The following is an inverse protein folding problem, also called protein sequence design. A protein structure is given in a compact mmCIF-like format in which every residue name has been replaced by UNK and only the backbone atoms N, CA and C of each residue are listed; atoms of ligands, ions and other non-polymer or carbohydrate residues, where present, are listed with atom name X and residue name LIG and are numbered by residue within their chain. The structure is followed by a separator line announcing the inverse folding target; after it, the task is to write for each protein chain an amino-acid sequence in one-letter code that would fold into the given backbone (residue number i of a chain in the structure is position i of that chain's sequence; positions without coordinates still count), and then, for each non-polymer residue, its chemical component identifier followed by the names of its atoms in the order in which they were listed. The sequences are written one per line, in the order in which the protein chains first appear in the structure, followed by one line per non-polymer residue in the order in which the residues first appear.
data_IF_809411633849
#
_entry.id   IF_809411633849
#
_cell.length_a   1.000
_cell.length_b   1.000
_cell.length_c   1.000
_cell.angle_alpha   90.00
_cell.angle_beta   90.00
_cell.angle_gamma   90.00
#
_symmetry.space_group_name_H-M   'P 1'
#
loop_
_entity.id
_entity.type
_entity.pdbx_description
1 polymer ?
#
# COMPACT_ATOMS: atom_id res chain seq x y z
N UNK A 1 5.89 -10.13 2.19
CA UNK A 1 4.85 -10.37 2.92
C UNK A 1 3.53 -11.61 2.55
N UNK A 2 2.64 -11.26 1.41
CA UNK A 2 1.89 -12.07 1.22
C UNK A 2 2.38 -13.43 1.19
N UNK A 3 3.69 -13.86 0.37
CA UNK A 3 4.28 -15.41 0.29
C UNK A 3 4.78 -15.81 1.77
N UNK A 4 4.90 -15.22 2.73
CA UNK A 4 5.43 -15.30 4.44
C UNK A 4 4.16 -15.72 4.76
N UNK A 5 2.97 -14.99 4.98
CA UNK A 5 1.73 -15.14 5.63
C UNK A 5 0.86 -16.51 5.08
N UNK A 6 0.79 -16.61 3.83
CA UNK A 6 0.52 -17.19 2.90
C UNK A 6 0.93 -18.60 3.02
N UNK A 7 2.45 -19.05 3.21
CA UNK A 7 3.05 -19.88 3.98
C UNK A 7 2.62 -20.30 5.22
N UNK A 8 2.68 -19.84 5.81
CA UNK A 8 2.35 -19.71 7.50
C UNK A 8 1.08 -20.49 7.92
N UNK A 9 0.07 -19.76 6.93
CA UNK A 9 -1.08 -20.73 6.94
C UNK A 9 -1.25 -21.92 6.42
N UNK A 10 -0.89 -22.30 5.24
CA UNK A 10 -0.33 -23.75 4.54
C UNK A 10 -0.10 -24.35 5.65
N UNK A 11 1.30 -23.91 6.37
CA UNK A 11 1.97 -25.54 7.48
C UNK A 11 0.93 -25.47 8.56
N UNK A 12 0.18 -24.25 9.05
CA UNK A 12 -1.12 -24.74 9.95
C UNK A 12 -1.55 -25.28 9.77
N UNK A 13 -2.22 -25.16 8.24
CA UNK A 13 -3.35 -26.21 8.07
C UNK A 13 -2.28 -28.25 8.05
N UNK A 14 -1.61 -28.02 7.55
CA UNK A 14 -0.96 -29.49 6.97
C UNK A 14 -0.60 -29.72 9.06
N UNK A 15 -0.04 -28.92 9.69
CA UNK A 15 -0.11 -29.40 11.02
C UNK A 15 -1.21 -29.86 11.39
N UNK A 16 -2.45 -29.38 11.44
CA UNK A 16 -3.43 -29.62 12.26
C UNK A 16 -3.94 -31.03 11.84
N UNK A 17 -3.94 -30.99 10.27
CA UNK A 17 -4.31 -32.16 9.80
C UNK A 17 -3.72 -33.24 10.33
N UNK A 18 -2.40 -33.54 10.12
CA UNK A 18 -1.44 -34.40 10.81
C UNK A 18 -1.69 -34.71 12.16
N UNK A 19 -1.79 -33.58 13.46
CA UNK A 19 -1.74 -33.70 14.48
C UNK A 19 -3.37 -34.05 14.75
N UNK A 20 -4.30 -34.07 14.16
CA UNK A 20 -5.57 -34.36 14.91
C UNK A 20 -6.50 -32.84 15.57
N UNK A 21 -5.68 -31.79 15.91
CA UNK A 21 -5.10 -31.10 16.87
C UNK A 21 -5.65 -29.51 16.46
N UNK A 22 -6.22 -28.61 16.72
CA UNK A 22 -6.42 -27.38 16.61
C UNK A 22 -5.02 -26.69 16.69
N UNK A 23 -5.01 -25.64 15.93
CA UNK A 23 -3.24 -25.00 15.77
C UNK A 23 -3.63 -23.56 15.39
N UNK A 24 -3.18 -23.08 16.39
CA UNK A 24 -3.15 -21.50 16.46
C UNK A 24 -1.90 -20.75 16.06
N UNK A 25 -1.63 -19.70 14.88
CA UNK A 25 -0.10 -19.52 14.89
C UNK A 25 -0.32 -18.14 14.57
N UNK A 26 0.66 -17.01 14.67
CA UNK A 26 0.91 -15.78 14.77
C UNK A 26 1.31 -15.21 13.32
N UNK A 27 0.56 -14.77 12.64
CA UNK A 27 0.38 -13.75 11.33
C UNK A 27 2.10 -12.71 11.49
N UNK A 28 2.91 -13.09 11.15
CA UNK A 28 4.18 -12.09 11.22
C UNK A 28 4.55 -12.02 9.77
N UNK A 29 5.04 -10.47 9.26
CA UNK A 29 6.08 -10.93 8.39
C UNK A 29 6.73 -9.38 8.48
N UNK A 30 8.18 -9.63 8.15
CA UNK A 30 9.55 -8.20 8.22
C UNK A 30 8.98 -7.51 9.29
N UNK A 31 8.87 -8.35 10.54
CA UNK A 31 8.20 -7.06 11.91
C UNK A 31 7.17 -6.54 11.68
N UNK A 32 6.01 -6.92 10.79
CA UNK A 32 5.18 -6.77 10.67
C UNK A 32 3.54 -7.71 11.46
N UNK A 33 2.80 -7.42 12.35
CA UNK A 33 1.73 -8.55 13.33
C UNK A 33 0.15 -8.32 11.82
N UNK A 34 0.56 -9.29 11.52
CA UNK A 34 -1.49 -9.50 11.35
C UNK A 34 -2.02 -10.06 12.02
N UNK A 35 -1.75 -10.10 13.28
CA UNK A 35 -2.84 -11.27 14.24
C UNK A 35 -2.54 -12.54 14.42
N UNK A 36 -3.59 -13.15 14.08
CA UNK A 36 -3.57 -13.92 14.18
C UNK A 36 -4.24 -15.56 13.59
N UNK A 37 -4.17 -16.96 12.89
CA UNK A 37 -5.26 -17.66 12.59
C UNK A 37 -4.90 -18.85 13.29
N UNK A 38 -6.52 -19.78 13.66
CA UNK A 38 -6.70 -20.88 14.02
C UNK A 38 -6.59 -21.72 12.82
N UNK A 39 -6.10 -23.13 12.65
CA UNK A 39 -6.59 -24.26 11.49
C UNK A 39 -6.94 -25.12 12.43
N UNK A 40 -8.32 -25.52 11.83
CA UNK A 40 -8.72 -27.12 12.59
C UNK A 40 -8.41 -28.24 11.58
N UNK A 41 -8.58 -29.47 12.29
CA UNK A 41 -7.89 -30.82 11.28
C UNK A 41 -9.01 -31.37 9.78
N UNK A 42 -10.07 -30.26 10.06
CA UNK A 42 -11.13 -30.56 8.73
C UNK A 42 -10.80 -29.85 7.65
N UNK A 43 -9.36 -28.93 7.94
CA UNK A 43 -9.00 -27.84 6.21
C UNK A 43 -9.91 -26.76 6.83
N UNK A 44 -10.60 -26.66 7.89
CA UNK A 44 -11.31 -25.20 7.80
C UNK A 44 -10.18 -24.35 8.85
N UNK A 45 -10.39 -22.54 8.69
CA UNK A 45 -9.79 -21.88 9.14
C UNK A 45 -10.79 -20.91 9.66
N UNK A 46 -10.12 -20.38 11.09
CA UNK A 46 -10.24 -19.11 11.76
C UNK A 46 -9.67 -17.81 11.32
N UNK A 47 -10.33 -16.92 10.94
CA UNK A 47 -9.57 -16.21 10.59
C UNK A 47 -10.17 -14.66 11.47
N UNK A 48 -10.83 -14.94 12.35
CA UNK A 48 -11.52 -13.22 13.44
C UNK A 48 -10.42 -13.12 14.01
N UNK A 49 -9.10 -13.29 14.16
CA UNK A 49 -8.14 -12.48 14.82
C UNK A 49 -6.96 -11.91 13.35
N UNK A 50 -7.34 -12.29 12.79
CA UNK A 50 -6.30 -11.57 11.66
C UNK A 50 -6.55 -10.32 11.29
N UNK A 51 -5.57 -9.33 11.24
CA UNK A 51 -5.63 -7.96 11.61
C UNK A 51 -5.36 -6.79 10.14
N UNK A 52 -5.49 -5.96 10.07
CA UNK A 52 -4.82 -5.24 9.17
C UNK A 52 -4.76 -5.54 7.69
N UNK A 53 -5.19 -6.84 7.27
CA UNK A 53 -5.26 -7.40 5.77
C UNK A 53 -6.27 -7.99 6.09
N UNK A 54 -6.94 -8.84 4.46
CA UNK A 54 -7.82 -9.22 4.32
C UNK A 54 -7.81 -10.49 4.16
N UNK A 55 -8.85 -11.79 5.00
CA UNK A 55 -8.66 -13.23 5.03
C UNK A 55 -7.99 -14.19 3.93
N UNK A 56 -7.90 -13.56 2.91
CA UNK A 56 -7.11 -14.15 1.62
C UNK A 56 -5.28 -13.83 2.21
N UNK A 57 -5.39 -13.43 3.39
CA UNK A 57 -3.77 -12.85 3.70
C UNK A 57 -2.94 -12.34 2.17
N UNK A 58 -3.37 -12.06 1.09
CA UNK A 58 -2.60 -10.74 0.49
C UNK A 58 -3.08 -9.78 0.76
N UNK A 59 -1.71 -9.12 0.71
CA UNK A 59 -0.94 -7.53 1.22
C UNK A 59 -1.64 -6.66 -0.12
N UNK A 60 -2.43 -5.65 0.16
CA UNK A 60 -2.31 -4.43 -1.13
C UNK A 60 -1.95 -3.24 -0.98
N UNK A 61 -0.84 -3.26 -1.36
CA UNK A 61 -0.58 -1.72 -1.56
C UNK A 61 -0.86 -0.10 -1.54
N UNK A 62 -2.14 -0.89 -2.63
CA UNK A 62 -2.32 0.34 -3.65
C UNK A 62 -4.18 0.63 -3.05
N UNK A 63 -4.18 1.97 -3.36
CA UNK A 63 -5.44 2.47 -2.38
C UNK A 63 -5.27 3.37 -1.30
N UNK A 64 -6.29 3.82 -1.05
CA UNK A 64 -6.12 4.20 0.25
C UNK A 64 -6.81 3.60 1.37
N UNK A 65 -7.50 2.20 0.66
CA UNK A 65 -8.54 1.44 1.96
C UNK A 65 -7.19 0.15 1.89
N UNK A 66 -6.23 -0.41 0.60
CA UNK A 66 -5.34 -0.87 0.74
C UNK A 66 -6.19 -2.18 -0.52
N UNK A 67 -6.75 -1.99 -1.08
CA UNK A 67 -7.80 -2.73 -1.72
C UNK A 67 -7.34 -3.34 -3.11
N UNK A 68 -5.69 -2.91 -3.93
CA UNK A 68 -5.57 -3.71 -4.96
C UNK A 68 -3.95 -3.72 -4.74
N UNK A 69 -3.51 -5.28 -4.94
CA UNK A 69 -2.39 -5.68 -5.10
C UNK A 69 -1.59 -5.71 -5.94
N UNK A 70 -2.44 -5.37 -6.92
CA UNK A 70 -1.29 -5.42 -8.05
C UNK A 70 -1.39 -3.83 -9.21
N UNK A 71 0.10 -3.49 -9.65
CA UNK A 71 -0.03 -1.89 -10.37
C UNK A 71 -0.96 -2.60 -11.59
N UNK A 72 -0.83 -3.59 -12.69
CA UNK A 72 -1.91 -3.54 -13.49
C UNK A 72 -3.32 -2.90 -13.08
N UNK A 73 -3.94 -3.66 -11.78
CA UNK A 73 -5.20 -3.88 -11.46
C UNK A 73 -5.66 -1.82 -10.96
N UNK A 74 -4.55 -1.55 -10.25
CA UNK A 74 -4.45 -0.02 -10.04
C UNK A 74 -4.59 0.93 -11.40
N UNK A 75 -4.14 0.76 -12.48
CA UNK A 75 -3.91 0.85 -13.53
C UNK A 75 -5.27 1.28 -14.02
N UNK A 76 -6.12 -0.33 -14.29
CA UNK A 76 -7.06 -0.69 -14.86
C UNK A 76 -8.56 -0.09 -14.05
N UNK A 77 -8.47 -0.17 -12.58
CA UNK A 77 -9.03 0.52 -11.75
C UNK A 77 -9.50 2.38 -12.32
N UNK A 78 -8.10 3.04 -11.81
CA UNK A 78 -7.70 4.19 -12.05
C UNK A 78 -8.31 4.69 -13.64
N UNK A 79 -8.45 3.58 -14.92
CA UNK A 79 -8.79 4.42 -16.29
C UNK A 79 -10.51 4.40 -16.08
N UNK A 80 -11.15 3.22 -15.44
CA UNK A 80 -12.73 3.21 -15.48
C UNK A 80 -13.17 4.15 -14.14
N UNK A 81 -12.88 4.27 -13.01
CA UNK A 81 -13.32 5.34 -12.16
C UNK A 81 -13.05 6.33 -12.07
N UNK A 82 -11.96 6.94 -12.97
CA UNK A 82 -11.37 8.34 -13.26
C UNK A 82 -11.70 9.01 -14.72
N UNK A 83 -11.23 7.99 -15.58
CA UNK A 83 -11.38 8.69 -17.14
C UNK A 83 -13.22 7.74 -17.67
N UNK A 84 -13.17 6.73 -17.21
CA UNK A 84 -14.65 6.11 -18.06
C UNK A 84 -14.29 5.27 -19.15
N UNK A 85 -13.28 4.68 -18.55
CA UNK A 85 -12.26 3.80 -19.80
C UNK A 85 -12.36 2.16 -19.15
N UNK A 86 -12.89 1.45 -19.90
CA UNK A 86 -12.65 0.15 -19.59
C UNK A 86 -11.59 -0.79 -20.28
N UNK A 87 -10.81 -1.82 -19.57
CA UNK A 87 -10.24 -2.66 -20.50
C UNK A 87 -11.31 -3.83 -20.92
N UNK A 88 -10.60 -3.95 -22.06
CA UNK A 88 -11.00 -5.54 -22.49
C UNK A 88 -11.20 -6.48 -21.93
N UNK A 89 -10.00 -6.50 -21.11
CA UNK A 89 -10.27 -7.65 -19.76
C UNK A 89 -11.09 -7.94 -18.84
N UNK A 90 -11.64 -6.78 -18.36
CA UNK A 90 -12.66 -6.17 -17.96
C UNK A 90 -14.34 -6.89 -18.73
N UNK A 91 -14.18 -6.40 -19.49
CA UNK A 91 -14.84 -6.94 -20.98
C UNK A 91 -15.51 -8.40 -20.73
N UNK A 92 -14.42 -9.32 -21.11
CA UNK A 92 -14.11 -10.42 -20.97
C UNK A 92 -14.77 -10.82 -19.88
N UNK A 93 -14.04 -10.21 -18.98
CA UNK A 93 -14.74 -11.26 -17.29
C UNK A 93 -16.18 -10.89 -17.48
N UNK A 94 -16.75 -9.88 -17.09
CA UNK A 94 -18.10 -9.60 -17.50
C UNK A 94 -19.09 -10.73 -18.43
N UNK A 95 -18.18 -11.17 -19.33
CA UNK A 95 -19.30 -12.21 -20.13
C UNK A 95 -19.35 -13.44 -19.27
N UNK A 96 -18.59 -13.81 -17.78
CA UNK A 96 -18.50 -14.74 -17.05
C UNK A 96 -19.05 -14.18 -16.00
N UNK A 97 -18.99 -13.01 -15.42
CA UNK A 97 -19.50 -12.82 -14.19
C UNK A 97 -20.05 -11.01 -14.38
N UNK A 98 -21.15 -10.94 -14.92
CA UNK A 98 -21.34 -9.23 -15.12
C UNK A 98 -21.27 -8.50 -13.72
N UNK A 99 -20.56 -7.45 -13.52
CA UNK A 99 -20.39 -6.10 -12.96
C UNK A 99 -20.79 -4.68 -13.38
N UNK A 100 -22.53 -5.08 -13.23
CA UNK A 100 -23.44 -4.15 -13.82
C UNK A 100 -23.13 -3.12 -13.09
N UNK A 101 -23.16 -3.18 -11.74
CA UNK A 101 -23.14 -1.88 -10.87
C UNK A 101 -21.83 -1.10 -11.32
N UNK A 102 -20.61 -1.86 -11.68
CA UNK A 102 -19.28 -1.29 -12.21
C UNK A 102 -19.04 -0.91 -13.47
N UNK A 103 -18.87 -1.92 -14.38
CA UNK A 103 -18.84 -1.67 -15.48
C UNK A 103 -20.24 -1.44 -16.83
N UNK A 104 -21.41 -1.75 -15.90
CA UNK A 104 -22.72 -1.28 -16.86
C UNK A 104 -23.68 -2.31 -17.20
N UNK A 105 -24.63 -1.98 -18.21
CA UNK A 105 -26.04 -2.58 -18.11
C UNK A 105 -26.35 -3.41 -19.71
N UNK A 106 -24.66 -2.42 -20.44
CA UNK A 106 -24.80 -2.63 -21.82
C UNK A 106 -25.77 -4.43 -22.58
N UNK A 107 -26.12 -4.19 -23.66
CA UNK A 107 -27.00 -5.26 -24.35
C UNK A 107 -25.83 -5.99 -24.95
N UNK A 108 -24.49 -5.83 -24.60
CA UNK A 108 -23.47 -6.66 -25.25
C UNK A 108 -21.95 -6.51 -23.76
N UNK A 109 -21.51 -7.82 -24.13
CA UNK A 109 -20.57 -8.09 -23.04
C UNK A 109 -18.81 -7.23 -24.01
N UNK A 110 -19.03 -7.49 -24.95
CA UNK A 110 -17.77 -6.15 -25.43
C UNK A 110 -18.15 -4.74 -25.33
N UNK A 111 -19.11 -4.20 -24.38
CA UNK A 111 -19.34 -2.59 -24.76
C UNK A 111 -20.41 -3.05 -23.60
N UNK A 112 -19.67 -3.42 -22.17
CA UNK A 112 -20.68 -3.15 -20.97
C UNK A 112 -21.35 -1.94 -20.59
N UNK A 113 -20.90 -1.03 -20.81
CA UNK A 113 -21.32 0.30 -20.15
C UNK A 113 -22.40 1.11 -21.55
N UNK A 114 -22.00 0.42 -23.11
CA UNK A 114 -22.86 0.77 -23.84
C UNK A 114 -22.73 2.29 -24.42
N UNK A 115 -21.78 2.59 -24.39
CA UNK A 115 -21.15 3.66 -24.84
C UNK A 115 -21.05 3.74 -26.63
N UNK A 116 -20.96 2.96 -26.98
CA UNK A 116 -20.40 2.28 -28.64
C UNK A 116 -19.22 2.29 -28.67
N UNK A 117 -18.02 2.63 -27.84
CA UNK A 117 -16.49 2.15 -28.03
C UNK A 117 -16.24 0.81 -27.66
N UNK A 118 -15.40 -0.21 -28.21
CA UNK A 118 -14.84 -0.60 -27.75
C UNK A 118 -13.47 -1.21 -27.84
N UNK A 119 -12.93 -1.85 -27.18
CA UNK A 119 -11.60 -2.38 -27.00
C UNK A 119 -10.80 -0.61 -26.14
N UNK A 120 -11.23 -0.14 -25.24
CA UNK A 120 -10.83 0.91 -25.10
C UNK A 120 -8.92 0.84 -24.88
N UNK A 121 -9.06 0.13 -23.72
CA UNK A 121 -7.93 -0.45 -23.56
C UNK A 121 -7.55 -1.67 -23.52
N UNK A 122 -6.59 -1.57 -24.21
CA UNK A 122 -5.49 -3.38 -24.23
C UNK A 122 -5.28 -3.90 -22.83
N UNK A 123 -4.64 -5.48 -23.12
CA UNK A 123 -4.03 -5.81 -21.86
C UNK A 123 -2.96 -5.30 -22.70
N UNK A 124 -1.99 -5.39 -23.55
CA UNK A 124 -0.68 -4.97 -23.89
C UNK A 124 -0.16 -3.13 -22.92
N UNK A 125 -1.59 -2.77 -22.98
CA UNK A 125 -1.25 -1.20 -22.47
C UNK A 125 -1.29 -1.38 -21.18
N UNK A 126 -2.54 -1.96 -20.45
CA UNK A 126 -2.49 -2.22 -19.14
C UNK A 126 -1.07 -3.09 -18.61
N UNK A 127 -0.31 -4.03 -19.27
CA UNK A 127 1.31 -4.46 -19.31
C UNK A 127 2.23 -3.17 -19.13
N UNK A 128 2.09 -2.65 -20.59
CA UNK A 128 3.16 -1.53 -20.85
C UNK A 128 2.76 -0.63 -19.30
N UNK A 129 1.90 0.32 -18.88
CA UNK A 129 1.68 0.72 -17.70
C UNK A 129 2.13 0.39 -17.04
N UNK A 130 1.59 -1.21 -15.99
CA UNK A 130 2.07 -1.33 -15.24
C UNK A 130 3.46 -1.64 -14.82
N UNK A 131 4.28 -1.67 -16.51
CA UNK A 131 5.77 -1.93 -16.23
C UNK A 131 6.65 -0.86 -15.98
N UNK A 132 5.80 0.73 -17.13
CA UNK A 132 5.94 1.74 -16.73
C UNK A 132 6.13 2.26 -15.11
N UNK A 133 5.51 2.12 -14.31
CA UNK A 133 4.93 2.32 -13.14
C UNK A 133 6.02 1.54 -12.06
N UNK A 134 6.74 0.22 -12.30
CA UNK A 134 7.47 -0.88 -11.61
C UNK A 134 8.73 -0.23 -11.82
N UNK A 135 8.91 0.72 -13.03
CA UNK A 135 10.65 0.82 -13.18
C UNK A 135 10.34 2.40 -13.06
N UNK A 136 9.61 3.40 -11.95
CA UNK A 136 9.57 4.84 -11.76
C UNK A 136 10.60 4.70 -10.80
N UNK A 137 11.58 5.84 -10.45
CA UNK A 137 12.16 6.38 -9.39
C UNK A 137 11.77 5.96 -8.26
N UNK A 138 12.61 5.71 -7.07
CA UNK A 138 12.32 5.22 -5.83
C UNK A 138 12.63 6.78 -5.32
N UNK A 139 11.86 6.96 -4.18
CA UNK A 139 11.84 8.61 -3.45
C UNK A 139 13.39 8.06 -2.60
N UNK A 140 14.00 8.57 -1.89
CA UNK A 140 15.02 9.44 -1.27
C UNK A 140 14.96 10.17 -0.07
N UNK A 141 15.92 9.83 1.07
CA UNK A 141 16.48 10.29 2.15
C UNK A 141 17.06 11.47 1.92
N UNK A 142 16.73 12.97 1.74
CA UNK A 142 17.95 13.87 1.41
C UNK A 142 18.12 14.79 2.78
N UNK A 143 19.01 14.16 3.58
CA UNK A 143 19.10 14.85 5.16
C UNK A 143 19.94 16.17 4.57
N UNK A 144 19.63 17.82 5.20
CA UNK A 144 19.61 18.89 5.47
C UNK A 144 21.66 19.23 5.20
N UNK A 145 21.88 19.97 4.60
CA UNK A 145 23.57 20.34 4.47
C UNK A 145 24.13 20.75 5.12
N UNK A 146 23.32 21.59 6.40
CA UNK A 146 23.41 22.73 7.52
C UNK A 146 23.98 21.69 8.38
N UNK A 147 24.96 21.65 9.48
CA UNK A 147 25.43 21.25 10.42
C UNK A 147 24.48 21.05 11.73
N UNK A 148 23.60 22.52 11.65
CA UNK A 148 22.65 22.67 13.14
C UNK A 148 21.84 21.43 12.59
N UNK A 149 20.98 21.76 11.36
CA UNK A 149 19.89 21.03 10.84
C UNK A 149 19.93 19.53 11.01
N UNK A 150 21.13 18.89 10.91
CA UNK A 150 21.81 17.99 10.79
C UNK A 150 21.73 16.84 12.15
N UNK A 151 21.82 17.89 12.95
CA UNK A 151 21.71 17.37 14.48
C UNK A 151 20.27 17.53 14.70
N UNK A 152 19.46 18.24 14.22
CA UNK A 152 17.82 18.25 14.67
C UNK A 152 17.42 17.39 13.55
N UNK A 153 17.42 16.91 12.86
CA UNK A 153 17.22 15.76 11.86
C UNK A 153 17.71 14.19 12.30
N UNK A 154 18.65 14.00 12.79
CA UNK A 154 18.79 12.78 13.75
C UNK A 154 18.19 12.80 15.10
N UNK A 155 18.08 13.95 15.81
CA UNK A 155 17.23 13.99 17.04
C UNK A 155 15.30 13.89 16.64
N UNK A 156 15.09 14.21 15.21
CA UNK A 156 13.91 14.19 14.51
C UNK A 156 13.41 12.30 14.34
N UNK A 157 14.66 11.86 14.28
CA UNK A 157 14.56 10.60 13.78
C UNK A 157 14.84 9.68 15.07
N UNK A 158 14.83 9.78 15.92
CA UNK A 158 15.29 9.10 17.26
C UNK A 158 13.82 9.84 17.93
N UNK A 159 13.05 10.97 18.02
CA UNK A 159 11.37 11.46 18.48
C UNK A 159 10.70 10.33 17.23
N UNK A 160 11.07 10.05 16.39
CA UNK A 160 9.87 9.43 15.42
C UNK A 160 9.46 8.02 15.90
N UNK A 161 10.59 7.43 16.21
CA UNK A 161 10.72 6.13 17.28
C UNK A 161 10.15 6.31 18.60
N UNK A 162 10.61 7.00 19.40
CA UNK A 162 10.05 7.57 21.01
C UNK A 162 8.70 7.64 21.02
N UNK A 163 7.75 8.71 20.34
CA UNK A 163 6.96 8.74 20.16
C UNK A 163 5.82 7.57 19.44
N UNK A 164 6.63 6.76 18.95
CA UNK A 164 5.72 5.64 18.53
C UNK A 164 5.46 5.30 16.92
N UNK A 165 5.97 6.70 16.18
CA UNK A 165 4.95 6.67 14.79
C UNK A 165 5.33 5.42 14.25
N UNK A 166 6.95 4.70 14.63
CA UNK A 166 7.66 4.30 14.01
C UNK A 166 6.79 2.20 14.24
N UNK A 167 5.25 2.82 14.92
CA UNK A 167 4.93 1.40 15.55
C UNK A 167 3.82 1.04 13.73
N UNK A 168 3.71 2.02 13.39
CA UNK A 168 2.61 1.91 12.18
C UNK A 168 3.50 2.05 11.00
N UNK A 169 4.65 3.20 10.86
CA UNK A 169 5.24 3.81 9.57
C UNK A 169 6.56 3.03 10.02
N UNK A 170 6.32 1.65 9.64
CA UNK A 170 8.00 0.78 10.08
C UNK A 170 8.59 1.67 9.10
N UNK A 171 10.48 1.88 9.32
CA UNK A 171 10.65 2.42 8.54
C UNK A 171 11.57 1.45 7.22
N UNK A 172 12.07 0.72 7.65
CA UNK A 172 12.13 -0.21 6.55
C UNK A 172 11.70 -1.82 6.26
N UNK A 173 11.59 -2.07 4.77
CA UNK A 173 11.05 -3.14 4.44
C UNK A 173 12.52 -3.97 3.36
N UNK A 174 12.83 -4.88 4.42
CA UNK A 174 13.17 -5.58 3.31
C UNK A 174 12.97 -6.77 2.30
N UNK A 175 13.84 -6.68 1.22
CA UNK A 175 13.03 -7.52 -0.16
C UNK A 175 13.74 -9.18 -0.23
N UNK A 176 12.89 -10.09 -0.48
CA UNK A 176 13.40 -11.02 -0.73
C UNK A 176 14.07 -11.28 -1.95
N UNK A 177 13.31 -10.41 -2.73
CA UNK A 177 13.75 -10.80 -3.83
C UNK A 177 13.25 -9.02 -4.95
N UNK A 178 14.15 -8.65 -5.88
CA UNK A 178 14.57 -7.86 -6.94
C UNK A 178 13.47 -8.15 -7.78
N UNK A 179 12.99 -8.94 -8.16
CA UNK A 179 12.42 -9.87 -9.50
C UNK A 179 10.73 -9.05 -9.08
N UNK A 180 10.37 -8.69 -10.18
CA UNK A 180 9.08 -8.35 -10.33
C UNK A 180 8.50 -9.04 -11.60
N UNK A 181 7.58 -10.09 -11.81
CA UNK A 181 6.99 -10.58 -13.09
C UNK A 181 5.34 -10.05 -13.44
N UNK A 182 4.90 -9.21 -14.78
CA UNK A 182 3.72 -8.78 -15.25
C UNK A 182 3.18 -10.10 -15.57
N UNK A 183 2.36 -10.36 -15.12
CA UNK A 183 1.77 -12.04 -16.11
C UNK A 183 0.50 -11.16 -16.84
N UNK A 184 0.26 -11.68 -18.55
CA UNK A 184 -1.06 -11.56 -19.16
C UNK A 184 -1.80 -11.83 -18.42
N UNK A 185 -3.27 -11.63 -18.47
CA UNK A 185 -4.53 -12.25 -18.23
C UNK A 185 -4.91 -13.06 -19.32
N UNK A 186 -5.16 -12.45 -20.08
CA UNK A 186 -6.11 -13.46 -21.23
C UNK A 186 -4.66 -14.21 -22.47
N UNK A 187 -3.60 -13.64 -22.21
CA UNK A 187 -3.40 -14.48 -23.77
C UNK A 187 -2.52 -16.19 -23.38
N UNK A 188 -2.31 -15.90 -22.04
CA UNK A 188 -1.31 -17.25 -21.45
C UNK A 188 -0.09 -17.18 -21.42
N UNK A 189 0.68 -15.88 -22.33
CA UNK A 189 1.53 -15.66 -22.52
C UNK A 189 2.51 -15.54 -21.03
N UNK A 190 3.84 -15.74 -21.26
CA UNK A 190 5.10 -15.53 -20.40
C UNK A 190 4.61 -14.17 -19.86
N UNK A 191 5.46 -13.65 -18.70
CA UNK A 191 5.30 -12.52 -17.96
C UNK A 191 6.02 -11.93 -18.38
N UNK A 192 6.17 -10.48 -18.11
CA UNK A 192 7.59 -9.42 -18.21
C UNK A 192 8.23 -9.60 -17.58
N UNK A 193 8.94 -10.28 -17.05
CA UNK A 193 10.10 -9.73 -16.16
C UNK A 193 11.29 -9.00 -15.73
N UNK A 194 10.58 -8.40 -14.90
CA UNK A 194 12.12 -7.22 -14.71
C UNK A 194 13.08 -7.39 -12.80
N UNK A 195 13.97 -7.13 -12.95
CA UNK A 195 15.15 -6.77 -11.95
C UNK A 195 14.90 -5.35 -11.73
N UNK A 196 13.90 -4.61 -10.87
CA UNK A 196 13.91 -3.60 -10.03
C UNK A 196 15.10 -2.75 -9.73
N UNK A 197 16.14 -3.41 -9.20
CA UNK A 197 17.62 -3.41 -9.38
C UNK A 197 18.30 -2.44 -10.25
N UNK A 198 18.42 -2.96 -11.78
CA UNK A 198 18.96 -3.27 -12.67
C UNK A 198 18.16 -2.26 -13.55
N UNK A 199 16.84 -2.45 -14.07
CA UNK A 199 16.04 -2.06 -15.03
C UNK A 199 15.30 -0.95 -14.43
N UNK A 200 14.70 -0.42 -13.51
CA UNK A 200 14.11 0.52 -13.50
C UNK A 200 15.44 1.70 -13.49
N UNK A 201 14.34 3.04 -13.23
CA UNK A 201 15.13 4.98 -13.44
C UNK A 201 16.04 4.72 -12.06
N UNK A 202 16.75 5.54 -12.64
CA UNK A 202 17.49 6.20 -11.06
C UNK A 202 16.67 7.08 -10.64
N UNK A 203 16.70 7.84 -9.22
CA UNK A 203 17.75 6.72 -8.39
C UNK A 203 17.00 5.23 -8.17
N UNK A 204 17.41 3.99 -8.14
CA UNK A 204 17.05 2.77 -7.43
C UNK A 204 17.20 2.58 -6.23
N UNK A 205 15.93 1.80 -5.89
CA UNK A 205 15.94 1.26 -4.78
C UNK A 205 17.31 0.20 -3.75
N UNK A 206 16.93 0.03 -2.71
CA UNK A 206 17.99 -1.27 -2.60
C UNK A 206 16.99 -2.76 -1.61
N UNK A 207 17.80 -3.88 -2.10
CA UNK A 207 17.24 -4.59 -0.96
C UNK A 207 16.66 -4.28 0.57
N UNK A 208 16.65 -2.85 0.67
CA UNK A 208 16.41 -2.59 2.12
C UNK A 208 15.55 -1.50 1.71
N UNK A 209 14.04 -1.63 1.60
CA UNK A 209 13.34 -0.36 1.26
C UNK A 209 12.99 0.89 2.17
N UNK A 210 13.55 1.83 2.77
CA UNK A 210 13.15 2.65 3.78
C UNK A 210 11.77 3.20 3.14
N UNK A 211 10.52 2.14 3.18
CA UNK A 211 9.21 2.57 2.75
C UNK A 211 8.47 3.74 4.36
N UNK A 212 8.56 3.38 5.23
CA UNK A 212 8.08 4.05 6.22
C UNK A 212 6.76 3.45 6.43
N UNK A 213 6.67 2.47 6.33
CA UNK A 213 5.05 2.13 6.29
C UNK A 213 5.04 0.70 6.43
N UNK A 214 4.31 0.01 7.48
CA UNK A 214 4.20 -1.55 7.37
C UNK A 214 2.93 -2.03 6.17
N UNK A 215 2.74 -1.54 5.45
CA UNK A 215 1.59 -1.89 4.39
C UNK A 215 0.04 -2.78 5.24
N UNK A 216 -0.18 -2.71 6.43
CA UNK A 216 -1.16 -2.91 7.07
C UNK A 216 -2.33 -1.58 6.92
N UNK A 217 -3.82 -2.35 7.02
CA UNK A 217 -5.00 -1.55 7.71
C UNK A 217 -4.53 -1.03 8.85
N UNK A 218 -5.16 0.10 9.33
CA UNK A 218 -5.34 0.43 10.85
C UNK A 218 -6.67 1.22 11.12
N UNK A 219 -7.26 0.87 11.92
CA UNK A 219 -8.45 2.45 12.59
C UNK A 219 -7.92 3.86 12.64
N UNK A 220 -8.19 4.94 12.07
CA UNK A 220 -7.86 5.69 12.13
C UNK A 220 -8.46 6.73 12.97
N UNK A 221 -9.64 5.92 13.34
CA UNK A 221 -11.08 6.55 14.32
C UNK A 221 -11.91 7.42 13.63
N UNK A 222 -12.78 7.46 14.19
CA UNK A 222 -13.88 7.80 13.72
C UNK A 222 -14.09 9.69 12.56
N UNK A 223 -13.06 10.61 13.71
CA UNK A 223 -12.82 12.03 13.20
C UNK A 223 -11.91 12.31 11.39
N UNK A 224 -11.64 11.12 11.30
CA UNK A 224 -10.74 10.39 9.75
C UNK A 224 -11.84 9.13 9.16
N UNK A 225 -12.55 8.62 9.69
CA UNK A 225 -13.66 7.98 8.66
C UNK A 225 -14.00 8.69 7.70
N UNK A 226 -14.29 7.82 6.15
CA UNK A 226 -14.13 8.30 4.93
C UNK A 226 -16.02 8.53 5.03
N UNK A 227 -16.64 9.56 4.46
CA UNK A 227 -18.27 10.07 4.33
C UNK A 227 -18.54 9.17 3.83
N UNK A 228 -18.28 8.00 2.91
CA UNK A 228 -18.93 6.96 2.62
C UNK A 228 -19.00 5.47 2.88
N UNK A 229 -19.97 4.93 2.93
CA UNK A 229 -20.04 3.73 3.03
C UNK A 229 -18.82 2.38 3.22
N UNK A 230 -18.77 1.81 3.97
CA UNK A 230 -17.15 1.09 3.55
C UNK A 230 -16.94 0.72 2.42
N UNK A 231 -15.62 0.86 1.22
CA UNK A 231 -15.34 0.23 0.01
C UNK A 231 -15.32 -0.82 0.63
N UNK A 232 -15.47 -1.97 -0.20
CA UNK A 232 -15.15 -3.05 -0.40
C UNK A 232 -15.27 -4.19 1.45
N UNK A 233 -15.90 -3.45 2.17
CA UNK A 233 -16.59 -4.49 3.61
C UNK A 233 -15.41 -3.69 4.29
N UNK A 234 -14.00 -3.34 4.08
CA UNK A 234 -13.36 -2.51 4.99
C UNK A 234 -14.24 -1.32 5.65
N UNK A 235 -13.93 -1.24 7.26
CA UNK A 235 -14.29 0.13 7.97
C UNK A 235 -14.08 1.51 7.26
N UNK A 236 -15.38 2.45 7.45
CA UNK A 236 -15.23 3.75 7.47
C UNK A 236 -14.03 4.40 7.62
N UNK A 237 -13.70 3.79 9.07
CA UNK A 237 -12.08 4.61 9.90
C UNK A 237 -11.09 3.72 9.27
N UNK A 238 -10.95 2.75 8.82
CA UNK A 238 -10.22 1.88 8.12
C UNK A 238 -9.22 2.26 7.23
N UNK A 239 -8.02 2.51 7.47
CA UNK A 239 -7.06 2.56 6.22
C UNK A 239 -5.63 2.04 6.19
N UNK A 240 -5.01 2.06 4.86
CA UNK A 240 -3.58 1.89 4.78
C UNK A 240 -2.56 2.80 5.25
N UNK A 241 -1.74 1.99 5.73
CA UNK A 241 -0.72 2.80 6.41
C UNK A 241 -0.38 3.47 5.27
N UNK A 242 -0.02 5.00 5.17
CA UNK A 242 0.15 5.63 3.40
C UNK A 242 2.18 5.24 3.89
N UNK A 243 2.73 4.70 3.02
CA UNK A 243 4.17 5.02 3.11
C UNK A 243 5.15 6.72 3.24
N UNK A 244 5.54 6.67 4.42
CA UNK A 244 6.01 8.14 4.27
C UNK A 244 7.55 8.45 3.24
N UNK A 245 7.68 7.53 2.65
CA UNK A 245 8.97 8.00 1.31
C UNK A 245 8.11 8.98 0.18
N UNK A 246 9.35 10.14 0.17
CA UNK A 246 8.90 11.21 -0.76
C UNK A 246 7.57 12.02 0.20
N UNK A 247 7.47 12.13 1.13
CA UNK A 247 5.90 12.97 1.85
C UNK A 247 6.49 14.48 1.67
N UNK A 248 7.59 14.97 1.85
CA UNK A 248 7.83 16.09 1.22
C UNK A 248 7.50 17.37 0.17
N UNK A 249 6.83 15.97 -0.85
CA UNK A 249 6.50 16.40 -2.10
C UNK A 249 5.04 15.98 -2.87
N UNK A 250 4.17 15.83 -1.96
CA UNK A 250 2.47 15.03 -1.56
C UNK A 250 1.76 15.94 -0.81
N UNK A 251 1.70 17.27 -0.21
CA UNK A 251 0.68 17.75 0.40
C UNK A 251 0.10 18.22 -0.44
N UNK A 252 -1.32 18.36 -0.52
CA UNK A 252 -1.40 18.68 1.24
C UNK A 252 -2.05 16.60 1.92
N UNK A 253 -1.86 16.53 3.24
CA UNK A 253 -2.41 15.45 3.63
C UNK A 253 -3.35 14.71 3.98
N UNK A 254 -3.48 13.73 4.03
CA UNK A 254 -4.30 12.85 4.90
C UNK A 254 -5.11 11.86 3.51
N UNK A 255 -6.15 11.39 3.77
CA UNK A 255 -6.78 10.56 2.51
C UNK A 255 -7.92 11.58 1.98
N UNK A 256 -8.21 13.46 2.66
CA UNK A 256 -9.45 13.83 2.06
C UNK A 256 -8.45 15.30 1.98
N UNK A 257 -7.22 15.42 2.28
CA UNK A 257 -6.18 16.41 1.92
C UNK A 257 -6.88 17.42 2.65
N UNK A 258 -7.20 17.05 3.85
CA UNK A 258 -7.88 18.35 4.89
C UNK A 258 -6.46 19.32 5.42
N UNK A 259 -5.23 18.59 5.97
CA UNK A 259 -4.12 19.11 6.71
C UNK A 259 -3.07 19.71 5.52
N UNK A 260 -3.09 20.91 5.51
CA UNK A 260 -2.19 21.91 4.92
C UNK A 260 -0.97 21.51 4.98
N UNK A 261 -0.26 21.05 6.62
CA UNK A 261 1.32 20.86 7.21
C UNK A 261 1.09 19.69 7.55
N UNK A 262 2.82 19.06 7.68
CA UNK A 262 2.52 18.05 8.44
C UNK A 262 2.04 17.76 9.90
N UNK A 263 2.55 18.42 10.73
CA UNK A 263 2.00 18.68 11.94
C UNK A 263 0.63 18.73 12.34
N UNK A 264 -0.26 19.40 11.45
CA UNK A 264 -1.77 19.60 11.46
C UNK A 264 -1.71 17.74 11.04
N UNK A 265 -1.68 17.32 10.16
CA UNK A 265 -1.61 16.00 9.78
C UNK A 265 -1.22 14.57 10.65
N UNK A 266 -0.39 14.96 11.90
CA UNK A 266 0.18 14.22 13.19
C UNK A 266 -1.24 14.14 13.64
N UNK A 267 -1.60 15.50 13.97
CA UNK A 267 -2.73 15.98 15.27
C UNK A 267 -4.15 15.39 14.76
N UNK A 268 -3.97 15.27 13.48
CA UNK A 268 -5.31 14.61 13.50
C UNK A 268 -5.63 13.07 13.58
N UNK A 269 -4.50 12.18 13.54
CA UNK A 269 -3.97 10.85 14.32
C UNK A 269 -5.39 10.45 14.57
N UNK A 270 -5.90 9.43 15.02
CA UNK A 270 -6.97 8.64 15.98
C UNK A 270 -6.84 7.38 15.69
N UNK A 271 -7.81 6.96 16.63
CA UNK A 271 -7.87 5.22 16.76
C UNK A 271 -6.86 4.98 17.41
N UNK A 272 -5.96 3.55 16.43
CA UNK A 272 -4.63 3.24 16.91
C UNK A 272 -3.75 4.09 16.67
N UNK A 273 -3.48 5.14 15.86
CA UNK A 273 -2.24 5.52 16.30
C UNK A 273 -2.47 7.21 17.54
N UNK A 274 -3.98 7.59 18.17
CA UNK A 274 -4.17 7.92 19.43
C UNK A 274 -2.73 8.38 19.96
N UNK A 275 -2.35 7.29 20.63
CA UNK A 275 -1.27 7.39 21.59
C UNK A 275 0.02 8.13 20.69
N UNK A 276 0.34 7.61 19.40
CA UNK A 276 1.61 8.51 19.05
C UNK A 276 1.05 9.99 18.91
N UNK A 277 -0.06 10.28 18.54
CA UNK A 277 -0.68 11.66 18.36
C UNK A 277 -0.06 12.24 19.35
N UNK A 278 -0.86 11.60 20.67
CA UNK A 278 -0.90 12.62 22.01
C UNK A 278 0.57 12.68 22.77
N UNK A 279 0.98 11.79 22.23
CA UNK A 279 3.17 11.71 22.38
C UNK A 279 3.35 13.22 21.62
N UNK A 280 3.04 13.48 20.56
CA UNK A 280 3.83 13.95 19.66
C UNK A 280 3.05 15.37 20.56
N UNK A 281 1.75 15.43 20.64
CA UNK A 281 1.21 16.77 21.16
C UNK A 281 1.83 17.20 22.35
N UNK A 282 2.55 16.08 23.28
CA UNK A 282 3.43 16.22 24.89
C UNK A 282 4.37 16.88 24.49
N UNK A 283 5.05 16.83 23.28
CA UNK A 283 6.39 16.99 22.78
C UNK A 283 7.12 18.28 23.04
N UNK A 284 8.14 18.99 23.58
CA UNK A 284 8.40 20.41 23.13
C UNK A 284 8.83 20.94 21.82
N UNK A 285 8.50 22.11 22.14
CA UNK A 285 8.19 22.29 20.30
C UNK A 285 9.04 22.31 19.71
N UNK A 286 10.46 22.22 19.84
CA UNK A 286 11.94 22.09 19.50
C UNK A 286 11.93 20.89 19.24
N UNK A 287 11.28 20.07 20.37
CA UNK A 287 11.25 18.56 19.31
C UNK A 287 10.00 18.18 18.10
N UNK A 288 9.34 18.71 18.29
CA UNK A 288 8.13 18.67 17.18
C UNK A 288 8.73 19.26 15.87
N UNK A 289 9.80 20.67 15.86
CA UNK A 289 10.52 20.93 14.84
C UNK A 289 11.55 20.00 14.25
N UNK A 290 11.69 19.30 15.64
CA UNK A 290 13.56 18.21 14.76
C UNK A 290 12.62 17.09 13.88
N UNK A 291 11.48 16.74 14.50
CA UNK A 291 10.73 15.50 13.76
C UNK A 291 10.04 15.87 12.51
N UNK A 292 9.76 17.00 12.49
CA UNK A 292 9.07 17.74 11.36
C UNK A 292 10.37 18.06 10.06
N UNK A 293 11.90 18.67 10.26
CA UNK A 293 12.90 18.41 9.62
C UNK A 293 13.66 16.67 9.37
N UNK A 294 12.99 15.82 10.37
CA UNK A 294 13.03 14.55 9.62
C UNK A 294 12.30 14.18 8.65
N UNK A 295 10.85 14.57 8.60
CA UNK A 295 9.76 14.22 7.85
C UNK A 295 10.40 15.03 6.20
N UNK A 296 10.96 16.00 6.28
CA UNK A 296 11.05 17.25 5.12
C UNK A 296 12.15 16.15 4.49
N UNK A 297 13.25 15.64 5.03
CA UNK A 297 14.13 14.61 4.65
C UNK A 297 13.29 13.68 3.56
N UNK A 298 12.35 13.40 3.77
CA UNK A 298 11.85 11.74 2.95
C UNK A 298 11.22 12.76 1.65
N UNK A 299 11.84 12.49 0.52
CA UNK A 299 11.73 13.41 -0.45
C UNK A 299 11.82 12.40 -1.94
N UNK A 300 11.96 13.14 -2.71
CA UNK A 300 12.61 12.30 -4.28
C UNK A 300 13.84 13.37 -4.88
N UNK A 301 14.62 12.86 -5.83
CA UNK A 301 15.52 13.31 -6.11
C UNK A 301 15.45 14.61 -7.10
N UNK A 302 15.38 15.74 -6.79
CA UNK A 302 15.23 17.06 -7.65
C UNK A 302 15.67 16.41 -9.04
N UNK A 303 14.69 16.49 -10.17
CA UNK A 303 15.06 16.55 -11.58
C UNK A 303 15.13 18.14 -12.28
N UNK A 304 16.07 18.32 -12.34
CA UNK A 304 16.53 19.54 -13.04
C UNK A 304 16.78 18.66 -14.20
N UNK A 305 15.33 19.23 -15.55
CA UNK A 305 15.39 19.31 -16.97
C UNK A 305 15.91 20.80 -16.93
N UNK A 306 17.32 20.85 -16.90
CA UNK A 306 17.77 22.17 -18.25
C UNK A 306 18.04 21.28 -19.43
N UNK A 307 17.17 21.85 -20.16
CA UNK A 307 17.51 21.53 -21.88
C UNK A 307 18.57 22.75 -22.27
N UNK A 308 19.43 21.77 -22.32
CA UNK A 308 20.96 22.17 -23.19
C UNK A 308 20.62 22.25 -24.63
#
# INVERSE_FOLDING_TARGET
MTFELGQTRTNALAKAADTGADVTVSLESKGVSFGSLTAYPDGSLDTSAVAGVDRDLVVKPFGWKGEIARLRRFTEDAARIHFGVQSHVLALGWQVEPDVPHLGAGPNWWDPDNDGVQREIEEGILTATAVYMAMLETPVILPPHDPGLRARWSNGMAVFEEVGCASCHHPELPLANVRWDEWPDTTGGPPVELNLMRDGEKPRGTSLVKLYSDLRRHDMGEELADPHDGAFDIPRSVFLTRPLWGLAETAPYLHDGRAATIPEAILAHGGEAAAARDAFGALDPEDQKDLHVFLLSLTREPKVHVLQ
#
